data_IF_199330060629
#
_entry.id   IF_199330060629
#
_cell.length_a   1.000
_cell.length_b   1.000
_cell.length_c   1.000
_cell.angle_alpha   90.00
_cell.angle_beta   90.00
_cell.angle_gamma   90.00
#
_symmetry.space_group_name_H-M   'P 1'
#
loop_
_entity.id
_entity.type
_entity.pdbx_description
1 polymer ?
#
# COMPACT_ATOMS: atom_id res chain seq x y z
N UNK A 1 -18.08 -0.84 -12.33
CA UNK A 1 -16.46 -0.28 -12.01
C UNK A 1 -16.08 -1.77 -11.15
N UNK A 2 -15.28 -2.27 -11.92
CA UNK A 2 -14.48 -3.42 -11.62
C UNK A 2 -14.23 -3.57 -10.29
N UNK A 3 -14.71 -4.41 -9.36
CA UNK A 3 -13.96 -4.38 -7.53
C UNK A 3 -12.64 -4.74 -8.04
N UNK A 4 -12.12 -3.35 -7.53
CA UNK A 4 -10.84 -3.54 -7.25
C UNK A 4 -10.77 -4.21 -5.86
N UNK A 5 -9.98 -5.63 -6.08
CA UNK A 5 -10.05 -6.55 -4.88
C UNK A 5 -9.55 -6.13 -3.78
N UNK A 6 -10.17 -6.17 -2.78
CA UNK A 6 -10.14 -5.43 -1.44
C UNK A 6 -8.63 -5.47 -1.14
N UNK A 7 -8.07 -4.50 -1.33
CA UNK A 7 -6.72 -4.42 -0.44
C UNK A 7 -6.76 -3.54 0.33
N UNK A 8 -6.71 -3.82 1.60
CA UNK A 8 -6.80 -3.09 2.68
C UNK A 8 -5.32 -3.00 3.26
N UNK A 9 -5.13 -1.46 2.97
CA UNK A 9 -3.69 -0.81 3.15
C UNK A 9 -3.79 -0.43 4.85
N UNK A 10 -2.60 -1.32 5.51
CA UNK A 10 -2.85 -0.76 7.07
C UNK A 10 -2.00 1.06 7.02
N UNK A 11 -3.21 1.40 7.89
CA UNK A 11 -2.60 2.52 8.41
C UNK A 11 -1.09 3.04 8.55
N UNK A 12 -0.83 4.16 8.48
CA UNK A 12 0.74 4.52 8.23
C UNK A 12 1.36 4.95 9.44
N UNK A 13 1.97 4.12 9.93
CA UNK A 13 2.80 3.96 11.25
C UNK A 13 4.05 4.79 10.93
N UNK A 14 3.85 6.15 11.46
CA UNK A 14 5.02 7.19 11.33
C UNK A 14 6.43 6.64 12.25
N UNK A 15 5.78 6.57 13.08
CA UNK A 15 6.85 5.59 14.15
C UNK A 15 7.45 4.74 14.07
N UNK A 16 6.78 3.48 13.04
CA UNK A 16 8.02 2.62 12.54
C UNK A 16 7.55 2.84 10.63
N UNK A 17 8.12 3.30 9.61
CA UNK A 17 7.59 3.23 8.76
C UNK A 17 7.82 1.75 7.61
N UNK A 18 8.97 1.53 8.22
CA UNK A 18 9.44 -0.04 7.65
C UNK A 18 8.73 -1.32 8.07
N UNK A 19 8.09 -0.96 9.26
CA UNK A 19 7.11 -2.00 9.76
C UNK A 19 5.98 -1.83 8.62
N UNK A 20 5.39 -0.42 8.55
CA UNK A 20 4.17 -0.19 7.95
C UNK A 20 4.59 -0.69 6.55
N UNK A 21 5.52 -0.97 5.85
CA UNK A 21 5.50 -1.21 4.53
C UNK A 21 5.73 -2.54 4.27
N UNK A 22 6.66 -3.13 5.29
CA UNK A 22 6.17 -4.97 5.50
C UNK A 22 5.02 -5.25 5.63
N UNK A 23 4.53 -4.51 6.35
CA UNK A 23 2.74 -5.22 6.30
C UNK A 23 1.95 -4.92 4.61
N UNK A 24 2.62 -3.48 4.22
CA UNK A 24 1.92 -3.36 2.80
C UNK A 24 2.17 -4.78 1.92
N UNK A 25 3.53 -4.91 1.53
CA UNK A 25 4.29 -5.83 0.43
C UNK A 25 3.59 -7.27 1.32
N UNK A 26 3.04 -7.75 2.36
CA UNK A 26 2.56 -8.58 2.85
C UNK A 26 0.56 -8.23 2.32
N UNK A 27 0.02 -7.48 2.63
CA UNK A 27 -1.04 -7.07 2.03
C UNK A 27 -1.30 -7.30 0.73
N UNK A 28 -0.35 -6.48 -0.07
CA UNK A 28 -0.26 -7.09 -1.87
C UNK A 28 -0.13 -8.66 -2.52
N UNK A 29 0.69 -9.51 -1.96
CA UNK A 29 0.69 -10.64 -1.37
C UNK A 29 -0.38 -11.74 -1.39
N UNK A 30 -1.26 -10.96 -0.44
CA UNK A 30 -2.77 -11.19 -0.14
C UNK A 30 -4.00 -11.14 -1.02
N UNK A 31 -3.51 -10.28 -1.61
CA UNK A 31 -4.88 -9.22 -2.69
C UNK A 31 -5.50 -10.27 -3.13
N UNK A 32 -6.65 -10.28 -3.07
CA UNK A 32 -7.87 -11.14 -4.14
C UNK A 32 -8.47 -10.48 -4.91
N UNK A 33 -8.87 -10.36 -6.02
CA UNK A 33 -8.78 -12.19 -6.62
C UNK A 33 -7.14 -12.25 -7.43
N UNK A 34 -6.12 -11.40 -7.03
CA UNK A 34 -5.12 -11.84 -7.57
C UNK A 34 -3.48 -10.84 -6.79
N UNK A 35 -2.56 -11.19 -6.60
CA UNK A 35 -1.67 -10.78 -5.56
C UNK A 35 -1.60 -9.02 -6.57
N UNK A 36 -0.91 -8.29 -5.89
CA UNK A 36 -0.61 -7.08 -6.47
C UNK A 36 1.02 -7.12 -6.62
N UNK A 37 1.60 -7.77 -7.76
CA UNK A 37 3.12 -7.98 -8.06
C UNK A 37 3.42 -6.81 -8.85
N UNK A 38 3.12 -5.87 -9.66
CA UNK A 38 3.10 -4.93 -10.21
C UNK A 38 3.59 -3.63 -9.69
N UNK A 39 5.09 -3.27 -9.49
CA UNK A 39 6.17 -1.91 -8.71
C UNK A 39 5.13 -0.58 -9.03
N UNK A 40 4.69 -0.31 -10.22
CA UNK A 40 4.03 1.13 -10.01
C UNK A 40 2.75 0.86 -9.69
N UNK A 41 2.15 -0.29 -9.92
CA UNK A 41 0.78 -0.01 -9.23
C UNK A 41 1.10 -0.36 -7.40
N UNK A 42 2.00 -0.98 -6.95
CA UNK A 42 2.26 -1.05 -5.41
C UNK A 42 2.78 0.41 -4.75
N UNK A 43 3.61 0.86 -6.16
CA UNK A 43 4.02 2.73 -5.30
C UNK A 43 2.48 3.63 -5.38
N UNK A 44 1.57 3.40 -6.56
CA UNK A 44 1.04 4.36 -6.19
C UNK A 44 0.03 3.93 -5.37
N UNK A 45 -0.09 2.83 -4.75
CA UNK A 45 -0.89 2.40 -3.66
C UNK A 45 -0.68 2.91 -2.13
N UNK A 46 0.44 2.93 -1.87
CA UNK A 46 2.00 3.24 -1.28
C UNK A 46 1.32 4.79 -0.79
N UNK A 47 2.03 5.47 -1.77
CA UNK A 47 1.70 7.02 -1.86
C UNK A 47 0.30 7.55 -1.54
N UNK A 48 -0.93 6.85 -2.23
CA UNK A 48 -2.23 7.24 -1.88
C UNK A 48 -2.39 7.26 -0.45
N UNK A 49 -2.00 6.41 0.13
CA UNK A 49 -2.39 6.03 1.81
C UNK A 49 -1.41 6.57 2.71
N UNK A 50 -0.18 7.30 2.40
CA UNK A 50 0.70 8.10 2.75
C UNK A 50 -0.13 9.30 2.93
N UNK A 51 0.28 10.08 4.78
CA UNK A 51 -0.64 11.18 4.86
C UNK A 51 0.20 12.17 3.97
N UNK A 52 -0.51 13.40 3.54
CA UNK A 52 0.10 14.45 2.61
C UNK A 52 1.43 15.34 3.22
N UNK A 53 1.73 15.34 4.45
CA UNK A 53 2.64 15.58 4.65
C UNK A 53 3.95 14.51 4.58
N UNK A 54 4.04 13.54 4.11
CA UNK A 54 4.92 12.64 3.89
C UNK A 54 5.14 12.57 1.96
N UNK A 55 3.95 12.23 1.82
CA UNK A 55 3.54 11.78 0.49
C UNK A 55 4.39 13.23 -0.39
N UNK A 56 4.51 14.81 0.19
CA UNK A 56 5.07 15.49 -0.29
C UNK A 56 6.33 15.31 -0.49
N UNK A 57 7.12 14.94 0.14
CA UNK A 57 8.86 14.28 0.09
C UNK A 57 9.42 13.05 -1.21
N UNK A 58 7.50 12.39 -1.09
CA UNK A 58 8.47 11.42 -2.66
C UNK A 58 8.87 11.68 -3.92
#
# INVERSE_FOLDING_TARGET
MSEVGAVQIPVYNRSDPALWFIMCESTFKLAVPKPITESVTKFNYVVSHLPPEVASLV
#
